data_IF_103560101995
#
_entry.id   IF_103560101995
#
_cell.length_a   1.000
_cell.length_b   1.000
_cell.length_c   1.000
_cell.angle_alpha   90.00
_cell.angle_beta   90.00
_cell.angle_gamma   90.00
#
_symmetry.space_group_name_H-M   'P 1'
#
loop_
_entity.id
_entity.type
_entity.pdbx_description
1 polymer ?
#
# COMPACT_ATOMS: atom_id res chain seq x y z
N UNK A 1 2.30 -15.48 -23.52
CA UNK A 1 2.33 -15.31 -24.83
C UNK A 1 1.67 -13.52 -25.36
N UNK A 2 1.93 -12.63 -24.67
CA UNK A 2 1.39 -11.64 -25.29
C UNK A 2 2.77 -10.63 -24.69
N UNK A 3 4.12 -10.69 -24.92
CA UNK A 3 5.18 -10.33 -24.07
C UNK A 3 5.40 -8.81 -24.65
N UNK A 4 5.26 -8.61 -25.43
CA UNK A 4 5.69 -7.04 -25.71
C UNK A 4 4.81 -6.02 -26.80
N UNK A 5 3.77 -6.12 -27.00
CA UNK A 5 2.67 -5.61 -27.79
C UNK A 5 1.51 -5.38 -26.27
N UNK A 6 1.19 -4.11 -26.15
CA UNK A 6 0.25 -4.06 -24.97
C UNK A 6 -0.66 -3.36 -25.71
N UNK A 7 -0.52 -2.62 -26.63
CA UNK A 7 -1.59 -2.42 -27.67
C UNK A 7 -2.13 -3.32 -28.43
N UNK A 8 -1.66 -4.04 -28.71
CA UNK A 8 -2.21 -5.20 -29.94
C UNK A 8 -3.10 -6.48 -28.28
N UNK A 9 -2.65 -6.11 -27.35
CA UNK A 9 -3.22 -7.14 -26.22
C UNK A 9 -4.65 -6.11 -26.45
N UNK A 10 -5.06 -5.28 -26.03
CA UNK A 10 -5.51 -4.62 -25.86
C UNK A 10 -6.95 -4.39 -27.09
N UNK A 11 -6.17 -4.53 -27.98
CA UNK A 11 -7.40 -4.32 -29.08
C UNK A 11 -8.01 -5.90 -29.73
N UNK A 12 -7.10 -6.64 -29.64
CA UNK A 12 -7.29 -8.00 -29.51
C UNK A 12 -8.46 -8.59 -28.83
N UNK A 13 -8.54 -8.25 -27.17
CA UNK A 13 -9.52 -8.31 -25.64
C UNK A 13 -10.98 -7.48 -26.85
N UNK A 14 -11.02 -6.46 -26.77
CA UNK A 14 -11.85 -5.77 -27.53
C UNK A 14 -12.47 -6.04 -27.98
N UNK A 15 -12.27 -7.00 -29.42
CA UNK A 15 -12.90 -7.88 -30.36
C UNK A 15 -13.35 -8.91 -30.04
N UNK A 16 -12.58 -9.65 -29.07
CA UNK A 16 -13.21 -10.66 -28.32
C UNK A 16 -14.40 -10.10 -27.13
N UNK A 17 -14.25 -9.44 -26.53
CA UNK A 17 -15.91 -9.15 -25.91
C UNK A 17 -16.99 -8.84 -27.05
N UNK A 18 -16.92 -8.21 -27.78
CA UNK A 18 -18.21 -8.44 -29.03
C UNK A 18 -18.55 -9.71 -29.80
N UNK A 19 -17.38 -10.65 -29.82
CA UNK A 19 -17.90 -11.69 -30.18
C UNK A 19 -17.86 -13.08 -29.30
N UNK A 20 -17.03 -12.62 -28.51
CA UNK A 20 -17.17 -14.54 -27.19
C UNK A 20 -17.91 -13.54 -26.16
N UNK A 21 -19.48 -13.49 -26.12
CA UNK A 21 -20.28 -12.70 -24.36
C UNK A 21 -20.10 -13.38 -24.02
N UNK A 22 -19.45 -15.19 -24.13
CA UNK A 22 -19.78 -15.86 -22.50
C UNK A 22 -18.66 -15.41 -21.45
N UNK A 23 -17.52 -15.30 -22.48
CA UNK A 23 -16.35 -14.59 -21.75
C UNK A 23 -16.20 -12.94 -21.68
N UNK A 24 -17.14 -12.65 -21.47
CA UNK A 24 -17.03 -11.00 -21.41
C UNK A 24 -16.32 -10.57 -20.89
N UNK A 25 -16.89 -10.76 -19.13
CA UNK A 25 -16.35 -10.05 -18.13
C UNK A 25 -14.96 -10.63 -17.57
N UNK A 26 -14.79 -11.42 -18.03
CA UNK A 26 -12.95 -11.34 -18.51
C UNK A 26 -12.63 -10.80 -19.63
N UNK A 27 -12.60 -10.52 -20.42
CA UNK A 27 -12.03 -9.72 -21.88
C UNK A 27 -11.84 -8.53 -21.11
N UNK A 28 -13.43 -8.08 -20.37
CA UNK A 28 -13.51 -7.01 -19.76
C UNK A 28 -12.30 -6.16 -19.00
N UNK A 29 -12.43 -7.53 -17.74
CA UNK A 29 -10.99 -7.47 -17.03
C UNK A 29 -9.62 -7.55 -16.96
N UNK A 30 -9.26 -8.15 -18.28
CA UNK A 30 -8.00 -8.59 -19.11
C UNK A 30 -7.83 -6.44 -19.87
N UNK A 31 -8.57 -6.21 -20.39
CA UNK A 31 -8.96 -4.82 -20.99
C UNK A 31 -8.26 -3.64 -19.99
N UNK A 32 -9.00 -3.78 -18.98
CA UNK A 32 -8.97 -3.02 -17.53
C UNK A 32 -7.22 -2.81 -17.21
N UNK A 33 -7.10 -4.20 -16.78
CA UNK A 33 -5.46 -4.37 -17.09
C UNK A 33 -4.52 -3.59 -17.86
N UNK A 34 -4.67 -3.71 -19.05
CA UNK A 34 -4.28 -2.77 -20.23
C UNK A 34 -4.34 -1.78 -20.17
N UNK A 35 -5.66 -0.99 -19.56
CA UNK A 35 -5.27 0.60 -19.68
C UNK A 35 -4.75 0.78 -18.62
N UNK A 36 -4.82 0.11 -17.63
CA UNK A 36 -3.96 0.68 -15.98
C UNK A 36 -2.68 0.47 -16.57
N UNK A 37 -2.29 -0.51 -16.73
CA UNK A 37 -0.48 -0.73 -17.34
C UNK A 37 0.30 0.27 -18.55
N UNK A 38 -1.12 0.75 -19.15
CA UNK A 38 -0.71 2.09 -20.08
C UNK A 38 -0.95 3.41 -19.72
N UNK A 39 -0.93 3.45 -18.08
CA UNK A 39 -1.09 4.48 -17.57
C UNK A 39 -2.73 5.30 -17.64
N UNK A 40 -3.51 4.32 -18.30
CA UNK A 40 -4.72 5.03 -18.64
C UNK A 40 -6.03 4.50 -17.51
N UNK A 41 -6.22 5.52 -16.43
CA UNK A 41 -6.65 5.06 -15.37
C UNK A 41 -8.14 5.29 -15.40
N UNK A 42 -8.66 6.21 -16.15
CA UNK A 42 -10.13 6.41 -16.29
C UNK A 42 -10.60 5.44 -17.09
N UNK A 43 -9.80 4.71 -18.16
CA UNK A 43 -10.37 3.63 -18.45
C UNK A 43 -10.01 2.93 -18.00
N UNK A 44 -9.29 2.27 -17.60
CA UNK A 44 -9.18 1.17 -16.36
C UNK A 44 -10.39 1.01 -15.94
N UNK A 45 -10.60 1.95 -14.92
CA UNK A 45 -11.99 2.03 -14.27
C UNK A 45 -13.17 2.07 -14.67
N UNK A 46 -12.91 2.31 -16.01
CA UNK A 46 -14.23 2.44 -16.46
C UNK A 46 -15.18 0.66 -17.13
N UNK A 47 -13.93 -0.11 -17.62
CA UNK A 47 -13.99 -1.48 -17.40
C UNK A 47 -13.84 -2.74 -16.31
N UNK A 48 -13.21 -1.73 -15.15
CA UNK A 48 -13.28 -2.92 -14.12
C UNK A 48 -14.80 -3.28 -13.39
N UNK A 49 -14.86 -1.42 -13.47
CA UNK A 49 -16.37 -1.41 -12.56
C UNK A 49 -17.24 -2.20 -13.75
N UNK A 50 -16.99 -2.76 -14.49
CA UNK A 50 -18.75 -3.61 -15.43
C UNK A 50 -18.25 -5.14 -15.28
N UNK A 51 -17.47 -5.58 -14.84
CA UNK A 51 -16.55 -6.97 -14.38
C UNK A 51 -17.81 -7.45 -13.69
N UNK A 52 -18.35 -8.74 -13.31
CA UNK A 52 -19.65 -8.93 -13.20
C UNK A 52 -19.30 -10.30 -13.04
N UNK A 53 -17.67 -10.87 -12.96
CA UNK A 53 -17.87 -12.53 -12.68
C UNK A 53 -17.13 -11.87 -10.90
N UNK A 54 -17.58 -13.26 -10.16
CA UNK A 54 -17.34 -13.05 -8.70
C UNK A 54 -15.78 -13.58 -8.46
N UNK A 55 -15.61 -14.57 -9.24
CA UNK A 55 -14.23 -14.72 -9.38
C UNK A 55 -12.88 -14.28 -9.60
N UNK A 56 -13.33 -13.17 -10.27
CA UNK A 56 -12.52 -12.28 -10.95
C UNK A 56 -12.39 -10.94 -9.87
N UNK A 57 -13.44 -10.61 -8.42
CA UNK A 57 -13.78 -9.45 -8.12
C UNK A 57 -12.75 -8.94 -7.09
N UNK A 58 -12.21 -9.71 -6.16
CA UNK A 58 -10.65 -9.53 -5.44
C UNK A 58 -9.59 -8.42 -6.38
N UNK A 59 -9.27 -9.10 -7.67
CA UNK A 59 -8.49 -8.66 -8.33
C UNK A 59 -8.73 -7.68 -8.90
N UNK A 60 -10.43 -7.47 -9.30
CA UNK A 60 -11.19 -6.39 -9.68
C UNK A 60 -10.38 -4.74 -8.68
N UNK A 61 -10.51 -5.13 -7.32
CA UNK A 61 -10.34 -4.16 -6.36
C UNK A 61 -8.94 -3.69 -6.12
N UNK A 62 -7.72 -4.47 -6.15
CA UNK A 62 -7.02 -4.38 -6.30
C UNK A 62 -6.37 -3.43 -7.62
N UNK A 63 -6.81 -3.77 -8.45
CA UNK A 63 -6.37 -2.65 -9.69
C UNK A 63 -7.12 -1.31 -9.37
N UNK A 64 -8.26 -1.41 -9.07
CA UNK A 64 -9.32 -0.01 -9.17
C UNK A 64 -8.55 0.43 -7.63
N UNK A 65 -8.02 0.08 -6.62
CA UNK A 65 -7.17 0.61 -5.67
C UNK A 65 -6.00 1.03 -6.34
N UNK A 66 -5.06 0.78 -6.91
CA UNK A 66 -3.72 1.10 -7.59
C UNK A 66 -4.50 2.06 -8.45
N UNK A 67 -5.38 1.97 -9.07
CA UNK A 67 -5.60 3.21 -10.13
C UNK A 67 -6.05 4.60 -9.26
N UNK A 68 -6.90 4.20 -8.36
CA UNK A 68 -7.20 5.44 -7.60
C UNK A 68 -5.85 5.32 -6.70
N UNK A 69 -4.98 5.40 -6.26
CA UNK A 69 -3.52 5.58 -5.72
C UNK A 69 -2.84 6.97 -6.54
N UNK A 70 -3.03 6.28 -8.14
CA UNK A 70 -1.98 7.36 -9.11
C UNK A 70 -2.88 8.86 -9.38
N UNK A 71 -4.36 8.36 -9.14
CA UNK A 71 -4.79 9.82 -9.18
C UNK A 71 -5.28 10.75 -7.82
N UNK A 72 -4.01 10.13 -6.86
CA UNK A 72 -4.79 10.20 -5.71
C UNK A 72 -6.32 10.67 -5.13
N UNK A 73 -7.02 10.07 -5.47
CA UNK A 73 -8.26 9.78 -4.94
C UNK A 73 -8.57 9.28 -3.49
N UNK A 74 -8.04 9.88 -2.74
CA UNK A 74 -8.55 9.43 -1.57
C UNK A 74 -10.22 8.41 -0.94
N UNK A 75 -10.99 9.42 -1.74
CA UNK A 75 -12.17 9.21 -1.03
C UNK A 75 -12.96 7.48 -1.97
N UNK A 76 -12.29 7.19 -3.43
CA UNK A 76 -12.24 6.19 -4.29
C UNK A 76 -11.62 4.84 -4.03
N UNK A 77 -10.10 5.35 -3.16
CA UNK A 77 -9.50 4.58 -2.31
C UNK A 77 -10.24 4.10 -1.16
N UNK A 78 -10.34 5.07 -0.11
CA UNK A 78 -11.26 4.75 0.83
C UNK A 78 -12.03 3.39 0.80
N UNK A 79 -13.18 3.74 -0.02
CA UNK A 79 -14.36 2.72 -0.66
C UNK A 79 -13.77 1.45 -1.44
N UNK A 80 -13.13 1.19 -1.98
CA UNK A 80 -12.55 0.14 -2.87
C UNK A 80 -11.98 -0.73 -1.70
N UNK A 81 -11.34 0.09 -0.31
CA UNK A 81 -10.77 -0.37 0.61
C UNK A 81 -11.68 -1.13 1.50
N UNK A 82 -12.62 -0.70 1.92
CA UNK A 82 -13.29 -1.19 2.56
C UNK A 82 -14.30 -2.48 1.79
N UNK A 83 -14.20 -2.05 0.21
CA UNK A 83 -14.86 -3.13 -0.71
C UNK A 83 -13.77 -4.68 -0.53
N UNK A 84 -12.68 -4.51 -0.21
CA UNK A 84 -11.24 -5.48 -0.84
C UNK A 84 -11.34 -5.83 1.02
N UNK A 85 -11.88 -5.46 1.54
CA UNK A 85 -11.75 -5.89 3.61
C UNK A 85 -12.59 -7.19 3.50
N UNK A 86 -13.93 -7.08 2.42
CA UNK A 86 -14.94 -8.09 2.62
C UNK A 86 -14.77 -8.89 1.47
N UNK A 87 -13.77 -9.36 0.88
CA UNK A 87 -13.24 -10.14 -0.21
C UNK A 87 -12.53 -11.24 0.56
N UNK A 88 -13.22 -12.35 0.19
CA UNK A 88 -12.73 -13.89 0.43
C UNK A 88 -11.06 -14.38 0.18
N UNK A 89 -10.26 -13.82 -0.36
CA UNK A 89 -9.30 -13.94 -0.92
C UNK A 89 -7.80 -12.91 -1.13
N UNK A 90 -8.13 -12.47 0.60
CA UNK A 90 -7.14 -11.85 0.94
C UNK A 90 -5.59 -12.09 0.73
N UNK A 91 -4.98 -11.10 0.88
CA UNK A 91 -3.21 -11.73 0.47
C UNK A 91 -2.32 -10.33 1.42
N UNK A 92 -1.48 -10.78 2.26
CA UNK A 92 -0.75 -9.93 2.70
C UNK A 92 0.09 -8.33 2.00
N UNK A 93 -0.12 -8.07 0.59
CA UNK A 93 0.06 -7.52 -0.30
C UNK A 93 -0.97 -6.78 0.07
N UNK A 94 -2.11 -6.74 0.19
CA UNK A 94 -3.38 -6.09 0.08
C UNK A 94 -3.58 -4.92 1.41
N UNK A 95 -2.67 -5.59 2.58
CA UNK A 95 -2.70 -4.93 3.62
C UNK A 95 -1.75 -4.31 3.47
N UNK A 96 -0.34 -4.24 3.11
CA UNK A 96 0.84 -3.70 3.15
C UNK A 96 0.88 -2.34 2.47
N UNK A 97 0.36 -2.75 1.08
CA UNK A 97 -0.21 -1.31 0.03
C UNK A 97 -0.87 -0.59 1.18
N UNK A 98 -1.96 -0.55 1.74
CA UNK A 98 -2.66 -0.28 2.44
C UNK A 98 -2.01 0.59 3.32
N UNK A 99 -1.75 0.07 4.04
CA UNK A 99 -0.65 0.35 5.77
C UNK A 99 0.18 1.18 4.92
N UNK A 100 1.07 1.25 3.91
CA UNK A 100 1.87 2.19 3.03
C UNK A 100 0.99 3.34 3.00
N UNK A 101 0.10 3.56 2.18
CA UNK A 101 -0.88 5.03 1.47
C UNK A 101 -1.09 5.63 3.06
N UNK A 102 -1.85 4.95 3.98
CA UNK A 102 -2.09 5.27 5.58
C UNK A 102 -1.33 5.95 5.89
N UNK A 103 -0.58 5.14 6.33
CA UNK A 103 0.36 5.19 7.32
C UNK A 103 2.05 6.25 6.97
N UNK A 104 2.83 4.71 6.20
CA UNK A 104 4.30 5.15 6.09
C UNK A 104 4.47 6.65 5.03
N UNK A 105 3.58 6.41 4.06
CA UNK A 105 4.38 7.65 2.91
C UNK A 105 3.69 8.91 3.62
N UNK A 106 3.00 9.15 4.05
CA UNK A 106 2.68 10.31 4.91
C UNK A 106 3.92 10.50 5.87
N UNK A 107 4.29 9.75 6.93
CA UNK A 107 5.30 9.82 7.44
C UNK A 107 6.61 9.94 6.90
N UNK A 108 7.24 9.46 5.80
CA UNK A 108 8.05 9.78 4.73
C UNK A 108 8.14 10.70 4.06
N UNK A 109 7.23 11.66 3.61
CA UNK A 109 6.75 12.51 3.14
C UNK A 109 6.43 14.26 3.58
N UNK A 110 6.63 13.69 5.04
CA UNK A 110 6.32 14.69 6.07
C UNK A 110 4.85 15.15 5.70
N UNK A 111 4.15 14.35 5.36
CA UNK A 111 2.52 15.04 4.95
C UNK A 111 1.67 14.64 5.98
N UNK A 112 0.27 14.99 6.22
CA UNK A 112 -0.51 14.61 7.16
C UNK A 112 -1.06 13.41 7.23
N UNK A 113 -1.22 12.75 8.09
CA UNK A 113 -1.63 11.31 7.69
C UNK A 113 -3.15 11.30 7.56
N UNK A 114 -3.70 12.07 6.35
CA UNK A 114 -5.05 12.37 5.67
C UNK A 114 -6.02 10.93 6.04
N UNK A 115 -5.64 10.26 4.88
CA UNK A 115 -6.08 9.08 4.98
C UNK A 115 -6.68 8.49 6.52
N UNK A 116 -5.97 8.56 7.48
CA UNK A 116 -6.13 8.24 8.90
C UNK A 116 -6.93 8.66 9.38
N UNK A 117 -7.11 9.85 9.95
CA UNK A 117 -7.80 11.00 9.85
C UNK A 117 -9.49 10.96 9.54
N UNK A 118 -9.45 11.13 8.09
CA UNK A 118 -10.57 11.14 7.42
C UNK A 118 -11.42 9.82 8.31
N UNK A 119 -11.01 8.50 8.29
CA UNK A 119 -11.36 7.43 8.88
C UNK A 119 -10.71 6.40 9.38
N UNK A 120 -10.47 6.74 10.66
CA UNK A 120 -9.85 6.13 11.70
C UNK A 120 -10.15 4.57 11.68
N UNK A 121 -11.95 4.36 11.83
CA UNK A 121 -11.85 3.13 12.26
C UNK A 121 -11.41 2.21 11.07
N UNK A 122 -11.11 2.59 9.83
CA UNK A 122 -11.02 1.75 8.40
C UNK A 122 -9.15 0.84 9.28
N UNK A 123 -8.45 1.84 9.60
CA UNK A 123 -7.02 1.19 10.36
C UNK A 123 -7.02 -0.07 11.34
N UNK A 124 -8.28 0.75 12.22
CA UNK A 124 -7.97 -0.92 13.50
C UNK A 124 -9.33 -1.93 12.64
N UNK A 125 -10.20 -1.86 11.73
CA UNK A 125 -10.59 -3.09 11.25
C UNK A 125 -9.66 -3.75 10.03
N UNK A 126 -8.73 -3.21 9.58
CA UNK A 126 -8.09 -3.39 8.87
C UNK A 126 -7.05 -4.07 9.52
N UNK A 127 -6.58 -3.84 10.70
CA UNK A 127 -5.42 -4.71 11.60
C UNK A 127 -6.04 -5.76 12.22
N UNK A 128 -7.52 -5.44 12.57
CA UNK A 128 -8.39 -6.94 13.10
C UNK A 128 -8.19 -7.88 11.94
N UNK A 129 -8.92 -7.45 10.88
CA UNK A 129 -9.16 -8.81 9.88
C UNK A 129 -7.19 -8.95 9.09
N UNK A 130 -6.55 -8.54 9.34
CA UNK A 130 -5.20 -8.61 9.22
C UNK A 130 -4.87 -9.65 10.44
N UNK A 131 -5.27 -9.81 11.42
CA UNK A 131 -4.31 -10.75 12.18
C UNK A 131 -5.20 -12.08 12.40
N UNK A 132 -6.69 -11.86 11.83
CA UNK A 132 -7.43 -12.73 12.13
C UNK A 132 -7.34 -14.01 10.66
N UNK A 133 -6.53 -13.18 9.45
CA UNK A 133 -6.31 -14.20 8.85
C UNK A 133 -5.18 -14.94 8.86
N UNK A 134 -4.15 -13.66 9.06
CA UNK A 134 -2.61 -14.16 8.84
C UNK A 134 -1.98 -14.50 10.15
N UNK A 135 -1.34 -15.35 10.62
CA UNK A 135 -0.31 -15.96 11.50
C UNK A 135 0.86 -16.44 11.55
N UNK A 136 1.66 -16.48 12.40
CA UNK A 136 2.91 -17.05 12.41
C UNK A 136 3.71 -15.80 11.53
N UNK A 137 4.65 -16.61 10.40
CA UNK A 137 5.28 -16.15 9.07
C UNK A 137 4.56 -14.74 8.47
N UNK A 138 3.48 -15.21 8.67
CA UNK A 138 2.78 -13.85 7.59
C UNK A 138 1.78 -12.70 8.42
N UNK A 139 1.59 -13.08 9.79
CA UNK A 139 1.34 -11.95 11.02
C UNK A 139 2.41 -10.13 10.87
N UNK A 140 3.59 -10.61 10.30
CA UNK A 140 4.81 -9.61 9.98
C UNK A 140 3.99 -8.31 9.11
N UNK A 141 2.79 -8.21 8.27
CA UNK A 141 2.16 -7.24 7.58
C UNK A 141 1.33 -6.51 8.48
N UNK A 142 0.80 -7.71 9.58
CA UNK A 142 -0.26 -7.31 10.60
C UNK A 142 0.72 -6.23 11.41
N UNK A 143 1.30 -6.58 12.05
CA UNK A 143 2.69 -5.66 13.17
C UNK A 143 2.90 -4.89 12.11
N UNK A 144 3.42 -4.33 11.33
CA UNK A 144 3.14 -3.75 10.19
C UNK A 144 2.51 -2.62 10.35
N UNK A 145 0.88 -2.64 10.11
CA UNK A 145 -0.02 -2.07 10.36
C UNK A 145 -0.30 -1.58 11.59
N UNK A 146 0.06 -2.20 12.51
CA UNK A 146 -0.14 -1.72 14.15
C UNK A 146 0.63 -0.76 14.51
N UNK A 147 2.49 -1.17 13.87
CA UNK A 147 3.39 0.26 13.92
C UNK A 147 2.94 0.76 13.36
N UNK A 148 2.62 1.44 12.14
CA UNK A 148 1.89 2.09 11.45
C UNK A 148 1.07 3.13 11.91
N UNK A 149 0.15 2.20 12.56
CA UNK A 149 -1.66 3.02 13.58
C UNK A 149 -0.77 3.73 14.69
N UNK A 150 0.25 3.51 15.54
CA UNK A 150 1.08 3.47 17.12
C UNK A 150 1.34 5.04 16.04
N UNK A 151 2.49 4.93 14.93
CA UNK A 151 2.99 6.23 14.75
C UNK A 151 2.01 7.24 13.82
N UNK A 152 1.03 7.08 13.47
CA UNK A 152 -0.01 8.26 13.15
C UNK A 152 -0.73 8.70 14.35
N UNK A 153 -0.59 7.60 15.66
CA UNK A 153 -0.76 8.11 17.10
C UNK A 153 0.08 8.78 17.52
N UNK A 154 0.92 9.02 17.48
CA UNK A 154 2.44 9.69 18.00
C UNK A 154 2.58 9.18 18.99
N UNK A 155 2.38 8.04 19.31
CA UNK A 155 2.92 6.73 20.53
C UNK A 155 3.54 5.96 19.92
N UNK A 156 5.07 6.42 20.16
CA UNK A 156 5.91 5.15 20.06
C UNK A 156 6.04 4.24 21.09
N UNK A 157 6.05 4.65 22.08
CA UNK A 157 5.94 3.33 23.52
C UNK A 157 6.44 2.34 23.54
N UNK A 158 5.15 2.13 22.85
CA UNK A 158 4.85 0.54 22.88
C UNK A 158 5.43 -0.84 21.42
N UNK A 159 6.30 0.20 20.56
CA UNK A 159 6.16 -0.43 19.45
C UNK A 159 8.07 -0.63 19.10
N UNK A 160 8.76 -0.26 20.16
CA UNK A 160 10.00 -0.51 19.99
C UNK A 160 10.47 -2.28 19.17
N UNK A 161 10.12 -3.08 20.17
CA UNK A 161 10.58 -4.79 20.17
C UNK A 161 9.92 -5.05 18.60
N UNK A 162 8.44 -4.92 18.00
CA UNK A 162 8.41 -5.17 16.57
C UNK A 162 8.89 -4.43 15.74
N UNK A 163 8.83 -2.92 15.88
CA UNK A 163 9.58 -1.77 15.08
C UNK A 163 11.20 -2.66 15.06
N UNK A 164 11.53 -2.85 16.00
CA UNK A 164 13.48 -3.58 15.66
C UNK A 164 13.30 -4.58 14.95
N UNK A 165 12.18 -5.66 15.04
CA UNK A 165 12.40 -6.64 14.61
C UNK A 165 11.62 -6.93 12.70
N UNK A 166 10.92 -5.85 12.49
CA UNK A 166 10.38 -5.44 11.27
C UNK A 166 11.27 -4.54 10.43
N UNK A 167 12.33 -4.24 11.00
CA UNK A 167 13.60 -3.20 10.74
C UNK A 167 14.58 -4.36 10.60
N UNK A 168 15.11 -5.15 11.52
CA UNK A 168 16.34 -6.16 11.32
C UNK A 168 16.05 -7.37 9.84
N UNK A 169 14.51 -7.70 9.85
CA UNK A 169 14.11 -8.69 8.94
C UNK A 169 14.03 -8.07 7.51
N UNK A 170 13.27 -6.51 7.31
CA UNK A 170 12.68 -6.18 6.11
C UNK A 170 13.72 -5.35 5.25
N UNK A 171 14.89 -4.96 6.19
CA UNK A 171 15.60 -3.75 5.94
C UNK A 171 15.42 -2.19 4.88
N UNK A 172 14.07 -1.45 5.06
CA UNK A 172 13.53 -0.74 4.36
C UNK A 172 13.86 1.13 5.11
N UNK A 173 13.74 1.77 4.36
CA UNK A 173 14.65 2.99 4.61
C UNK A 173 13.31 3.57 5.67
N UNK A 174 12.02 3.52 5.38
CA UNK A 174 11.16 4.06 6.67
C UNK A 174 11.23 2.78 7.68
N UNK A 175 11.43 2.13 7.70
CA UNK A 175 11.59 1.67 9.05
C UNK A 175 13.22 1.95 10.04
N UNK A 176 14.11 2.11 9.50
CA UNK A 176 15.35 2.64 10.24
C UNK A 176 14.71 4.32 10.38
N UNK A 177 14.36 4.91 9.62
CA UNK A 177 13.67 6.32 9.97
C UNK A 177 12.99 6.28 10.89
N UNK A 178 12.32 5.74 11.17
CA UNK A 178 10.91 4.98 12.52
C UNK A 178 12.05 5.15 13.85
N UNK A 179 12.94 3.86 13.31
CA UNK A 179 14.12 3.97 14.95
C UNK A 179 14.98 4.88 14.98
N UNK A 180 14.97 5.52 14.05
CA UNK A 180 15.58 6.83 14.64
C UNK A 180 14.93 7.79 15.51
N UNK A 181 13.53 8.32 14.84
CA UNK A 181 12.80 8.75 15.70
C UNK A 181 12.26 8.10 17.25
N UNK A 182 12.21 6.51 16.87
CA UNK A 182 12.01 6.15 18.38
C UNK A 182 12.92 6.26 19.59
N UNK A 183 14.13 6.42 19.05
CA UNK A 183 15.29 6.19 19.81
C UNK A 183 15.90 8.00 20.19
N UNK A 184 15.43 8.83 19.62
CA UNK A 184 15.46 10.19 19.76
C UNK A 184 13.97 10.28 20.69
N UNK A 185 13.26 9.85 20.65
CA UNK A 185 12.33 9.91 21.63
C UNK A 185 12.54 9.51 22.92
N UNK A 186 13.21 8.46 22.71
CA UNK A 186 14.38 8.15 24.07
C UNK A 186 14.86 8.99 24.30
N UNK A 187 16.08 9.86 24.31
CA UNK A 187 17.33 11.10 23.94
C UNK A 187 18.32 9.71 23.95
N UNK A 188 17.95 8.73 23.15
CA UNK A 188 19.02 8.15 22.74
C UNK A 188 19.81 8.51 21.12
N UNK A 189 20.60 10.00 21.33
CA UNK A 189 21.04 10.72 19.93
C UNK A 189 22.19 9.87 19.40
N UNK A 190 22.75 9.26 20.03
CA UNK A 190 23.54 8.05 19.13
C UNK A 190 23.04 7.30 18.25
N UNK A 191 22.09 6.29 19.19
CA UNK A 191 21.45 5.14 18.65
C UNK A 191 20.23 5.91 17.22
N UNK A 192 20.11 7.05 17.65
CA UNK A 192 19.50 7.55 16.61
C UNK A 192 19.48 8.37 15.64
N UNK A 193 20.89 8.31 15.69
CA UNK A 193 22.00 9.36 14.31
C UNK A 193 22.18 7.98 13.48
N UNK A 194 22.48 6.87 14.05
CA UNK A 194 23.14 5.34 13.52
C UNK A 194 21.87 5.13 12.57
N UNK A 195 20.50 5.19 13.15
CA UNK A 195 19.42 4.13 12.31
C UNK A 195 18.85 5.74 11.65
N UNK A 196 19.06 6.60 11.14
CA UNK A 196 18.93 7.70 10.37
C UNK A 196 20.14 7.71 9.44
N UNK A 197 21.44 7.42 9.61
CA UNK A 197 22.12 7.21 8.45
C UNK A 197 21.94 6.00 7.85
N UNK A 198 22.08 4.97 8.39
CA UNK A 198 20.88 3.83 7.74
C UNK A 198 19.76 4.10 6.90
N UNK A 199 18.67 3.98 7.37
CA UNK A 199 17.39 4.85 6.58
C UNK A 199 18.42 5.50 5.13
N UNK A 200 19.08 6.69 5.57
CA UNK A 200 19.77 7.61 4.32
C UNK A 200 20.24 6.81 3.17
N UNK A 201 21.23 5.82 3.67
CA UNK A 201 21.98 4.83 2.90
C UNK A 201 21.18 3.97 1.76
N UNK A 202 19.73 3.61 2.00
CA UNK A 202 19.33 2.85 1.57
C UNK A 202 18.04 3.57 0.92
N UNK A 203 17.91 4.74 1.41
CA UNK A 203 16.55 5.60 0.82
C UNK A 203 16.26 6.13 -0.61
N UNK A 204 15.35 5.80 -1.01
CA UNK A 204 15.19 6.21 -2.65
C UNK A 204 14.30 7.16 -2.98
N UNK A 205 13.70 7.87 -1.74
CA UNK A 205 13.31 8.95 -2.06
C UNK A 205 13.48 10.25 -1.57
N UNK A 206 13.26 11.32 -2.38
CA UNK A 206 14.17 12.63 -2.28
C UNK A 206 13.56 13.31 -1.52
N UNK A 207 12.44 13.33 -1.11
CA UNK A 207 11.92 14.24 0.12
C UNK A 207 12.53 13.57 1.38
N UNK A 208 12.22 12.08 1.42
CA UNK A 208 12.56 11.44 3.26
C UNK A 208 14.41 11.40 2.98
N UNK A 209 15.39 11.58 1.90
CA UNK A 209 16.29 11.79 2.19
C UNK A 209 16.43 13.38 2.99
N UNK A 210 16.08 14.25 2.30
CA UNK A 210 15.94 16.01 2.65
C UNK A 210 16.11 15.62 4.52
N UNK A 211 14.80 15.33 4.25
CA UNK A 211 14.48 15.05 5.94
C UNK A 211 15.35 14.49 6.79
N UNK A 212 16.03 13.16 6.05
CA UNK A 212 16.68 12.30 7.04
C UNK A 212 18.22 12.91 7.55
N UNK A 213 18.28 13.86 6.23
CA UNK A 213 19.67 14.66 6.51
C UNK A 213 19.89 16.06 7.64
N UNK A 214 18.17 16.20 7.57
CA UNK A 214 18.59 17.44 8.41
C UNK A 214 18.04 16.72 10.01
N UNK A 215 17.39 15.61 10.14
CA UNK A 215 17.65 14.90 11.56
C UNK A 215 18.93 14.41 12.07
N UNK A 216 20.27 14.29 11.03
CA UNK A 216 21.49 13.71 11.38
C UNK A 216 22.57 14.80 11.62
N UNK A 217 22.04 15.92 11.43
CA UNK A 217 22.83 17.30 11.35
C UNK A 217 22.28 18.10 12.92
N UNK A 218 21.01 17.25 13.34
CA UNK A 218 20.32 17.90 14.82
C UNK A 218 21.21 17.70 15.88
#
# INVERSE_FOLDING_TARGET
FLTHNREAAKDYFLKLADFDTKNASLYKFLIGICYYRNGDNEQSLLYLAQVTDPALQTDVYRYMFLSYIQDEDATNMTRIRQNLLGASSLQPSDFALFFDQMFYIPFRTAKPFALYFDNPQLADLSIGKCSALFTRSQADVCSYGEVGLQLAKQNLSWVGQKLLYLADKYHQSHLYHLLGDYYSSLKQDTFAKEYYIKALIICDNLTEQAILKSKINR
#
